data_IF_494126126213
#
_entry.id   IF_494126126213
#
_cell.length_a   1.000
_cell.length_b   1.000
_cell.length_c   1.000
_cell.angle_alpha   90.00
_cell.angle_beta   90.00
_cell.angle_gamma   90.00
#
_symmetry.space_group_name_H-M   'P 1'
#
loop_
_entity.id
_entity.type
_entity.pdbx_description
1 polymer ?
#
# COMPACT_ATOMS: atom_id res chain seq x y z
N UNK A 1 21.30 11.31 -5.07
CA UNK A 1 21.23 10.76 -3.97
C UNK A 1 20.34 10.89 -2.21
N UNK A 2 20.12 10.05 -1.82
CA UNK A 2 19.52 10.15 -0.36
C UNK A 2 19.46 11.42 0.23
N UNK A 3 18.60 11.98 1.14
CA UNK A 3 18.91 13.04 1.69
C UNK A 3 18.44 12.43 2.94
N UNK A 4 18.93 12.68 3.67
CA UNK A 4 18.96 12.86 5.26
C UNK A 4 17.05 12.80 5.79
N UNK A 5 16.39 13.83 4.83
CA UNK A 5 15.01 13.73 4.95
C UNK A 5 14.02 13.02 4.41
N UNK A 6 14.81 12.10 3.31
CA UNK A 6 14.22 11.03 2.81
C UNK A 6 14.54 9.76 3.03
N UNK A 7 15.24 9.97 3.76
CA UNK A 7 15.78 8.63 4.69
C UNK A 7 14.81 8.47 5.46
N UNK A 8 15.12 9.34 6.62
CA UNK A 8 13.64 9.07 7.62
C UNK A 8 12.42 9.31 7.27
N UNK A 9 12.05 9.53 6.23
CA UNK A 9 10.72 9.78 5.50
C UNK A 9 10.34 8.28 5.30
N UNK A 10 11.51 7.78 4.74
CA UNK A 10 10.85 6.19 3.84
C UNK A 10 11.12 5.22 5.11
N UNK A 11 11.97 5.60 6.17
CA UNK A 11 12.06 4.55 7.41
C UNK A 11 10.66 4.74 7.90
N UNK A 12 10.08 5.62 8.48
CA UNK A 12 8.46 5.98 9.07
C UNK A 12 7.29 5.87 7.80
N UNK A 13 7.75 6.05 6.83
CA UNK A 13 6.72 5.05 5.77
C UNK A 13 6.56 4.06 5.82
N UNK A 14 7.83 3.23 6.28
CA UNK A 14 8.01 1.93 6.38
C UNK A 14 7.51 1.42 7.47
N UNK A 15 6.95 2.11 8.41
CA UNK A 15 6.75 1.72 9.82
C UNK A 15 5.10 1.74 9.77
N UNK A 16 4.38 2.75 9.23
CA UNK A 16 2.98 3.04 8.68
C UNK A 16 2.70 1.77 7.96
N UNK A 17 3.44 1.52 6.94
CA UNK A 17 2.68 0.22 6.19
C UNK A 17 3.30 -1.02 7.00
N UNK A 18 3.68 -0.92 7.80
CA UNK A 18 4.09 -2.35 8.86
C UNK A 18 2.83 -2.53 9.54
N UNK A 19 2.51 -1.37 10.24
CA UNK A 19 1.24 -1.32 10.96
C UNK A 19 0.01 -1.47 10.23
N UNK A 20 -0.11 -0.86 9.28
CA UNK A 20 -1.43 -1.44 8.43
C UNK A 20 -1.52 -2.80 8.08
N UNK A 21 -0.46 -3.53 7.34
CA UNK A 21 -0.36 -4.54 7.30
C UNK A 21 -0.91 -5.58 8.17
N UNK A 22 -0.36 -5.31 9.74
CA UNK A 22 -0.42 -6.00 10.98
C UNK A 22 -1.96 -6.01 11.00
N UNK A 23 -2.82 -4.84 10.92
CA UNK A 23 -4.06 -4.81 11.24
C UNK A 23 -5.07 -5.25 10.44
N UNK A 24 -4.57 -5.50 9.15
CA UNK A 24 -5.37 -5.81 8.29
C UNK A 24 -5.22 -7.47 8.07
N UNK A 25 -4.22 -8.18 8.51
CA UNK A 25 -3.75 -9.22 8.79
C UNK A 25 -4.64 -10.15 9.98
N UNK A 26 -4.71 -9.06 11.47
CA UNK A 26 -5.64 -8.99 12.14
C UNK A 26 -7.29 -9.09 12.12
N UNK A 27 -7.58 -8.23 11.16
CA UNK A 27 -8.86 -8.07 10.34
C UNK A 27 -9.20 -9.14 9.43
N UNK A 28 -8.55 -9.66 8.74
CA UNK A 28 -8.30 -10.66 7.83
C UNK A 28 -7.58 -12.14 7.64
N UNK A 29 -8.06 -13.03 6.54
CA UNK A 29 -7.11 -14.13 6.87
C UNK A 29 -5.55 -13.89 6.56
N UNK A 30 -4.43 -14.08 7.69
CA UNK A 30 -3.04 -13.80 7.40
C UNK A 30 -2.38 -14.99 6.13
N UNK A 31 -1.17 -14.14 5.69
CA UNK A 31 -0.58 -14.78 4.86
C UNK A 31 0.61 -14.62 4.92
N UNK A 32 1.63 -15.48 4.56
CA UNK A 32 3.32 -15.37 4.50
C UNK A 32 3.37 -14.15 3.85
N UNK A 33 4.50 -13.17 5.25
CA UNK A 33 5.14 -12.10 4.10
C UNK A 33 3.96 -10.71 4.47
N UNK A 34 3.75 -10.48 3.97
CA UNK A 34 3.14 -8.44 4.13
C UNK A 34 2.01 -8.61 3.01
N UNK A 35 1.15 -10.04 3.34
CA UNK A 35 0.01 -10.30 2.65
C UNK A 35 -1.10 -11.16 3.56
N UNK A 36 -2.29 -10.45 2.96
CA UNK A 36 -3.20 -11.30 3.56
C UNK A 36 -4.64 -11.57 1.97
N UNK A 37 -5.49 -12.21 2.97
CA UNK A 37 -6.73 -12.69 2.05
C UNK A 37 -7.76 -12.64 2.47
N UNK A 38 -8.47 -12.16 1.45
CA UNK A 38 -10.38 -11.65 1.46
C UNK A 38 -10.57 -12.06 0.67
N UNK A 39 -12.14 -12.62 0.76
CA UNK A 39 -12.95 -13.23 -0.41
C UNK A 39 -12.23 -13.59 -1.39
N UNK A 40 -11.32 -14.79 -1.07
CA UNK A 40 -10.22 -15.48 -1.72
C UNK A 40 -9.27 -15.00 -2.97
N UNK A 41 -9.27 -13.40 -2.63
CA UNK A 41 -8.00 -12.95 -3.06
C UNK A 41 -7.05 -12.52 -2.28
N UNK A 42 -5.44 -12.52 -2.57
CA UNK A 42 -4.48 -12.26 -1.83
C UNK A 42 -4.00 -10.91 -1.98
N UNK A 43 -4.17 -10.48 -1.25
CA UNK A 43 -3.59 -8.59 -0.94
C UNK A 43 -2.27 -8.70 -0.48
N UNK A 44 -1.45 -7.39 -1.26
CA UNK A 44 -0.05 -7.50 -0.60
C UNK A 44 0.24 -5.58 -0.78
N UNK A 45 1.25 -4.96 0.13
CA UNK A 45 1.24 -4.34 0.77
C UNK A 45 3.17 -4.19 0.49
N UNK A 46 3.33 -3.60 -0.65
CA UNK A 46 5.02 -3.70 -0.74
C UNK A 46 5.67 -3.04 0.17
N UNK A 47 7.04 -2.88 0.00
CA UNK A 47 7.79 -2.06 1.48
C UNK A 47 8.28 -0.69 0.61
N UNK A 48 7.91 0.53 1.35
CA UNK A 48 8.09 1.79 0.33
C UNK A 48 9.58 1.66 -0.21
N UNK A 49 9.81 2.59 -0.75
CA UNK A 49 11.54 2.98 -1.54
C UNK A 49 11.48 4.34 -1.48
N UNK A 50 12.35 4.67 -1.48
CA UNK A 50 12.70 6.15 -1.95
C UNK A 50 13.34 6.54 -3.37
N UNK A 51 12.57 7.28 -4.05
CA UNK A 51 13.58 7.65 -5.56
C UNK A 51 12.43 8.83 -5.91
N UNK A 52 13.50 9.38 -6.71
CA UNK A 52 13.30 10.99 -6.62
C UNK A 52 12.53 12.26 -5.73
N UNK A 53 12.89 12.19 -4.21
CA UNK A 53 12.41 12.55 -3.19
C UNK A 53 10.92 12.88 -3.41
N UNK A 54 10.58 10.65 -3.79
CA UNK A 54 8.98 10.40 -3.50
C UNK A 54 9.01 9.15 -2.67
N UNK A 55 8.43 9.01 -2.04
CA UNK A 55 8.09 7.80 -1.34
C UNK A 55 6.99 6.81 -2.38
N UNK A 56 7.81 6.02 -2.35
CA UNK A 56 7.09 5.07 -3.70
C UNK A 56 6.78 3.29 -2.85
N UNK A 57 5.45 3.12 -3.45
CA UNK A 57 5.07 1.96 -2.95
C UNK A 57 3.92 1.38 -3.61
N UNK A 58 4.25 -0.43 -3.68
CA UNK A 58 3.08 -0.81 -4.52
C UNK A 58 1.84 -1.42 -3.49
N UNK A 59 0.90 -1.68 -3.53
CA UNK A 59 -0.72 -2.73 -3.16
C UNK A 59 -0.80 -3.42 -4.27
N UNK A 60 -0.96 -4.85 -4.20
CA UNK A 60 -1.29 -5.79 -5.20
C UNK A 60 -2.18 -6.85 -4.79
N UNK A 61 -2.92 -6.62 -5.84
CA UNK A 61 -4.02 -7.98 -5.57
C UNK A 61 -3.71 -9.43 -6.50
N UNK A 62 -3.63 -10.62 -6.11
CA UNK A 62 -3.43 -11.94 -6.68
C UNK A 62 -5.09 -12.00 -7.72
N UNK A 63 -4.87 -12.21 -9.27
CA UNK A 63 -6.00 -12.64 -9.74
C UNK A 63 -6.73 -14.08 -9.57
N UNK A 64 -7.82 -14.05 -9.51
CA UNK A 64 -8.62 -15.14 -9.22
C UNK A 64 -8.28 -16.09 -10.28
N UNK A 65 -7.32 -16.87 -10.69
CA UNK A 65 -7.40 -17.56 -11.93
C UNK A 65 -7.94 -19.17 -11.48
N UNK A 66 -8.39 -19.67 -10.48
CA UNK A 66 -9.12 -20.39 -9.93
C UNK A 66 -10.51 -20.76 -10.65
N UNK A 67 -10.97 -19.43 -10.19
CA UNK A 67 -12.47 -19.07 -10.73
C UNK A 67 -12.17 -18.61 -12.41
N UNK A 68 -10.88 -17.88 -12.82
CA UNK A 68 -10.97 -17.61 -14.45
C UNK A 68 -9.91 -18.47 -14.87
N UNK A 69 -10.56 -19.79 -15.30
CA UNK A 69 -9.48 -20.50 -15.77
C UNK A 69 -8.83 -20.19 -17.35
N UNK A 70 -9.33 -19.32 -17.96
CA UNK A 70 -9.55 -18.92 -19.48
C UNK A 70 -7.86 -17.07 -19.49
N UNK A 71 -6.77 -17.41 -19.96
CA UNK A 71 -6.15 -16.19 -19.99
C UNK A 71 -6.96 -14.80 -20.28
N UNK A 72 -7.64 -14.93 -21.53
CA UNK A 72 -8.75 -14.01 -21.74
C UNK A 72 -9.83 -13.12 -20.88
N UNK A 73 -10.03 -13.99 -19.76
CA UNK A 73 -11.03 -13.64 -18.57
C UNK A 73 -9.59 -12.74 -17.60
N UNK A 74 -8.94 -13.06 -17.67
CA UNK A 74 -8.04 -12.79 -16.82
C UNK A 74 -7.37 -11.29 -17.23
N UNK A 75 -7.28 -11.25 -18.68
CA UNK A 75 -6.86 -9.84 -19.15
C UNK A 75 -8.17 -9.06 -19.08
N UNK A 76 -9.08 -9.18 -19.12
CA UNK A 76 -10.34 -8.79 -19.05
C UNK A 76 -10.54 -7.94 -17.68
N UNK A 77 -10.52 -9.23 -17.01
CA UNK A 77 -10.30 -9.08 -15.27
C UNK A 77 -9.34 -7.33 -15.18
N UNK A 78 -8.53 -8.13 -15.61
CA UNK A 78 -6.92 -6.74 -15.45
C UNK A 78 -7.81 -5.73 -16.34
N UNK A 79 -8.02 -5.28 -16.73
CA UNK A 79 -8.73 -4.37 -17.78
C UNK A 79 -9.35 -3.78 -17.13
N UNK A 80 -10.64 -4.00 -16.31
CA UNK A 80 -11.87 -3.49 -15.54
C UNK A 80 -11.10 -3.23 -14.40
N UNK A 81 -10.44 -3.84 -13.85
CA UNK A 81 -9.80 -3.49 -12.41
C UNK A 81 -8.94 -1.85 -12.64
N UNK A 82 -8.07 -2.04 -14.17
CA UNK A 82 -7.26 -0.84 -14.50
C UNK A 82 -8.15 0.00 -14.56
N UNK A 83 -9.48 0.24 -15.56
CA UNK A 83 -10.49 1.11 -15.84
C UNK A 83 -11.09 1.47 -14.72
N UNK A 84 -11.24 0.80 -13.42
CA UNK A 84 -12.03 1.27 -12.22
C UNK A 84 -11.03 2.62 -11.64
N UNK A 85 -9.27 2.04 -11.32
CA UNK A 85 -8.34 2.31 -10.38
C UNK A 85 -8.43 3.77 -11.20
N UNK A 86 -8.01 3.55 -12.52
CA UNK A 86 -7.68 5.16 -13.42
C UNK A 86 -8.89 6.05 -12.97
N UNK A 87 -9.97 6.28 -12.39
CA UNK A 87 -11.02 7.02 -12.35
C UNK A 87 -10.97 7.54 -10.88
N UNK A 88 -9.97 6.89 -10.18
CA UNK A 88 -9.93 7.51 -8.65
C UNK A 88 -9.50 8.48 -8.53
N UNK A 89 -9.90 9.13 -7.63
CA UNK A 89 -9.37 10.80 -7.33
C UNK A 89 -7.44 10.91 -7.33
N UNK A 90 -7.15 9.73 -6.26
CA UNK A 90 -5.84 9.31 -6.64
C UNK A 90 -5.10 8.45 -6.82
N UNK A 91 -5.23 8.27 -8.34
CA UNK A 91 -4.72 7.40 -9.16
C UNK A 91 -2.95 6.62 -9.01
N UNK A 92 -3.08 5.45 -9.14
CA UNK A 92 -1.73 5.02 -9.21
C UNK A 92 -0.72 5.59 -10.14
N UNK A 93 0.81 5.64 -10.40
CA UNK A 93 1.22 6.32 -11.16
C UNK A 93 1.46 5.21 -12.27
N UNK A 94 1.53 3.96 -12.05
CA UNK A 94 1.47 2.79 -12.89
C UNK A 94 0.77 1.54 -12.51
N UNK A 95 -0.05 0.96 -13.13
CA UNK A 95 -0.86 -0.22 -13.46
C UNK A 95 -0.11 -1.42 -13.79
N UNK A 96 0.42 -2.48 -13.56
CA UNK A 96 0.86 -3.58 -14.17
C UNK A 96 0.22 -4.89 -13.82
N UNK A 97 0.22 -6.03 -15.06
CA UNK A 97 -0.09 -7.09 -14.58
C UNK A 97 1.00 -8.12 -14.51
N UNK A 98 1.72 -8.33 -12.97
CA UNK A 98 3.13 -8.97 -12.43
C UNK A 98 2.58 -10.54 -12.44
N UNK A 99 3.36 -11.27 -13.45
CA UNK A 99 3.33 -12.28 -13.64
C UNK A 99 4.35 -12.60 -12.65
N UNK A 100 3.86 -13.50 -11.39
CA UNK A 100 4.96 -14.35 -10.68
C UNK A 100 4.88 -15.98 -10.97
N UNK A 101 6.35 -16.61 -11.95
CA UNK A 101 6.39 -17.78 -11.88
C UNK A 101 7.19 -18.66 -10.62
N UNK A 102 6.53 -19.56 -9.91
CA UNK A 102 7.37 -20.12 -8.75
C UNK A 102 7.38 -21.23 -9.21
N UNK A 103 8.90 -21.76 -9.72
CA UNK A 103 9.38 -23.11 -10.58
C UNK A 103 10.23 -23.51 -9.61
N UNK A 104 9.97 -24.60 -8.50
CA UNK A 104 10.78 -25.11 -7.55
C UNK A 104 10.96 -26.52 -8.53
N UNK A 105 11.62 -26.70 -8.79
CA UNK A 105 12.43 -28.02 -9.97
C UNK A 105 11.50 -29.01 -9.55
N UNK A 106 10.70 -29.70 -10.46
CA UNK A 106 9.99 -30.65 -10.51
C UNK A 106 8.36 -31.04 -10.25
N UNK A 107 7.91 -30.19 -9.80
CA UNK A 107 6.34 -30.18 -10.42
C UNK A 107 5.55 -28.83 -10.50
N UNK A 108 4.83 -28.56 -11.75
CA UNK A 108 4.21 -27.61 -12.06
C UNK A 108 4.17 -26.41 -11.68
N UNK A 109 4.81 -25.47 -12.81
CA UNK A 109 5.04 -23.84 -12.92
C UNK A 109 3.72 -23.43 -12.89
N UNK A 110 3.11 -23.35 -11.52
CA UNK A 110 2.12 -22.32 -11.04
C UNK A 110 2.35 -20.55 -11.13
N UNK A 111 2.06 -20.13 -12.90
CA UNK A 111 1.92 -18.83 -13.21
C UNK A 111 0.73 -18.27 -12.35
N UNK A 112 1.27 -17.30 -11.45
CA UNK A 112 0.09 -16.41 -10.64
C UNK A 112 0.29 -15.05 -11.18
N UNK A 113 -0.69 -14.60 -11.71
CA UNK A 113 -0.64 -12.67 -11.92
C UNK A 113 -1.60 -12.43 -10.89
N UNK A 114 -0.99 -11.10 -10.64
CA UNK A 114 -1.33 -10.00 -10.27
C UNK A 114 -1.67 -8.69 -11.00
N UNK A 115 -2.37 -8.15 -10.12
CA UNK A 115 -2.38 -6.69 -10.44
C UNK A 115 -2.08 -5.89 -9.67
N UNK A 116 -0.52 -5.33 -9.47
CA UNK A 116 0.33 -4.28 -9.10
C UNK A 116 0.30 -2.81 -9.57
N UNK A 117 -0.16 -2.13 -8.52
CA UNK A 117 -0.88 -0.48 -8.65
C UNK A 117 0.89 -0.27 -7.56
N UNK A 118 1.17 1.13 -8.00
CA UNK A 118 2.42 1.55 -7.72
C UNK A 118 1.60 3.16 -7.83
N UNK A 119 2.14 3.55 -6.25
CA UNK A 119 1.82 4.72 -5.79
C UNK A 119 2.92 5.55 -5.45
N UNK A 120 2.92 6.78 -5.46
CA UNK A 120 4.42 7.86 -5.30
C UNK A 120 3.59 8.91 -4.58
N UNK A 121 4.19 9.42 -3.70
CA UNK A 121 3.99 10.36 -2.86
C UNK A 121 5.33 11.66 -2.83
N UNK A 122 5.25 12.93 -3.04
CA UNK A 122 6.33 13.51 -3.09
C UNK A 122 6.59 13.67 -1.08
N UNK A 123 7.63 13.97 -0.67
CA UNK A 123 7.99 14.06 0.85
C UNK A 123 7.30 14.77 1.19
N UNK A 124 7.01 16.28 0.25
CA UNK A 124 6.26 17.53 1.00
C UNK A 124 4.88 17.37 0.97
N UNK A 125 4.06 16.09 0.57
CA UNK A 125 2.95 15.70 0.62
C UNK A 125 2.53 15.41 1.65
N UNK A 126 3.58 14.74 2.63
CA UNK A 126 3.41 13.64 3.27
C UNK A 126 3.24 14.42 5.04
N UNK A 127 3.34 15.35 5.57
CA UNK A 127 2.84 16.42 6.32
C UNK A 127 2.49 17.58 5.97
N UNK A 128 2.15 18.56 7.00
CA UNK A 128 1.49 19.95 6.72
C UNK A 128 1.67 21.01 8.08
N UNK A 129 2.58 21.80 7.56
CA UNK A 129 3.14 22.76 8.76
C UNK A 129 2.56 23.14 9.67
N UNK A 130 1.23 23.43 8.90
CA UNK A 130 -0.37 24.19 10.14
C UNK A 130 -0.53 23.32 11.16
N UNK A 131 -0.28 22.19 10.22
CA UNK A 131 -1.18 20.87 11.21
C UNK A 131 0.35 20.56 12.04
N UNK A 132 1.31 20.44 11.85
CA UNK A 132 2.48 20.47 12.97
C UNK A 132 2.43 21.32 13.66
N UNK A 133 2.65 22.69 13.36
CA UNK A 133 2.28 23.81 14.30
C UNK A 133 1.24 23.50 15.30
N UNK A 134 0.07 23.19 15.01
CA UNK A 134 -0.85 22.96 15.68
C UNK A 134 -1.01 21.33 16.76
N UNK A 135 -0.43 20.30 16.40
CA UNK A 135 -0.40 19.18 17.03
C UNK A 135 0.65 19.64 18.08
N UNK A 136 1.68 20.62 17.74
CA UNK A 136 2.86 20.60 18.50
C UNK A 136 2.45 21.60 19.52
N UNK A 137 1.72 22.73 19.67
CA UNK A 137 0.92 23.27 20.50
C UNK A 137 -0.10 22.79 21.33
N UNK A 138 -0.78 21.32 20.97
CA UNK A 138 -1.56 20.98 21.52
C UNK A 138 -0.81 20.04 22.46
N UNK A 139 0.20 19.22 21.62
CA UNK A 139 1.41 18.47 22.84
C UNK A 139 1.87 19.11 24.44
N UNK A 140 1.90 20.70 24.40
CA UNK A 140 2.12 21.73 25.29
C UNK A 140 1.39 20.97 26.37
N UNK A 141 -0.29 20.59 26.58
CA UNK A 141 -1.20 20.02 27.17
C UNK A 141 -1.61 19.05 27.11
N UNK A 142 -0.37 17.91 26.53
CA UNK A 142 -0.88 16.60 26.55
C UNK A 142 0.35 15.61 26.81
N UNK A 143 0.39 14.34 26.84
CA UNK A 143 1.04 13.61 27.14
C UNK A 143 2.16 13.55 25.67
N UNK A 144 3.59 13.94 26.52
CA UNK A 144 4.55 14.25 24.98
C UNK A 144 5.16 12.92 24.37
N UNK A 145 5.19 13.19 22.88
CA UNK A 145 5.58 12.18 22.23
C UNK A 145 7.05 11.34 22.87
N UNK A 146 7.35 9.91 22.91
CA UNK A 146 8.09 9.30 23.22
C UNK A 146 9.28 9.74 22.48
N UNK A 147 10.58 8.78 23.03
CA UNK A 147 11.54 8.76 22.00
C UNK A 147 11.26 8.31 20.67
N UNK A 148 11.68 9.49 19.36
CA UNK A 148 11.56 9.42 18.06
C UNK A 148 13.11 9.15 18.22
N UNK A 149 13.35 8.23 17.30
CA UNK A 149 14.76 8.11 16.93
C UNK A 149 14.82 8.48 15.46
N UNK A 150 15.77 9.69 15.32
CA UNK A 150 16.17 10.41 13.85
C UNK A 150 15.72 12.06 14.33
N UNK A 151 14.95 12.10 15.22
CA UNK A 151 14.43 13.91 15.69
C UNK A 151 14.56 13.81 17.16
N UNK A 152 15.75 15.42 17.04
CA UNK A 152 15.82 15.28 18.68
C UNK A 152 14.95 16.70 18.85
N UNK A 153 14.19 17.56 18.07
CA UNK A 153 12.93 18.38 18.30
C UNK A 153 11.65 17.77 18.44
N UNK A 154 10.98 18.32 19.23
CA UNK A 154 9.65 17.74 19.58
C UNK A 154 8.48 17.98 17.92
N UNK A 155 8.97 19.10 16.91
CA UNK A 155 8.33 19.65 15.93
C UNK A 155 8.80 18.62 15.04
N UNK A 156 10.16 18.11 15.11
CA UNK A 156 10.43 16.96 14.18
C UNK A 156 10.13 15.67 14.29
N UNK A 157 9.94 15.05 15.91
CA UNK A 157 9.14 13.92 16.30
C UNK A 157 7.60 14.04 15.72
N UNK A 158 6.80 15.20 15.51
CA UNK A 158 5.84 15.32 15.18
C UNK A 158 5.25 15.60 13.60
N UNK A 159 6.53 15.78 13.06
CA UNK A 159 6.60 15.51 11.59
C UNK A 159 7.13 13.80 11.28
N UNK A 160 7.80 13.08 11.87
CA UNK A 160 7.59 12.06 11.50
C UNK A 160 6.79 10.88 11.48
N UNK A 161 6.12 11.47 13.09
CA UNK A 161 4.90 10.60 12.93
C UNK A 161 3.58 10.88 12.37
N UNK A 162 3.52 12.17 11.84
CA UNK A 162 2.57 12.66 10.68
C UNK A 162 2.69 11.73 9.39
N UNK A 163 4.54 11.17 9.15
CA UNK A 163 4.59 10.73 8.27
C UNK A 163 3.71 9.48 8.13
N UNK A 164 4.12 8.87 9.23
CA UNK A 164 3.74 7.71 9.36
C UNK A 164 2.38 7.24 9.34
N UNK A 165 1.70 7.94 9.85
CA UNK A 165 -0.21 8.83 9.89
C UNK A 165 -0.56 8.20 8.69
N UNK A 166 -0.14 9.58 7.92
CA UNK A 166 -0.22 10.20 6.58
C UNK A 166 -0.05 8.51 5.59
N UNK A 167 1.02 7.78 5.80
CA UNK A 167 1.72 6.58 4.86
C UNK A 167 0.51 5.74 4.80
N UNK A 168 0.15 5.48 6.17
CA UNK A 168 -0.74 4.48 6.66
C UNK A 168 -2.40 4.70 6.18
N UNK A 169 -3.03 6.01 6.14
CA UNK A 169 -4.11 6.52 6.00
C UNK A 169 -4.12 5.81 4.24
N UNK A 170 -3.11 6.94 3.65
CA UNK A 170 -3.62 6.92 2.15
C UNK A 170 -3.41 5.30 1.63
N UNK A 171 -2.37 4.64 1.95
CA UNK A 171 -2.23 3.06 1.92
C UNK A 171 -3.67 2.34 2.03
N UNK A 172 -4.24 2.43 3.16
CA UNK A 172 -5.83 1.72 4.07
C UNK A 172 -6.69 2.54 2.48
N UNK A 173 -6.58 3.49 2.56
CA UNK A 173 -7.41 4.00 1.42
C UNK A 173 -7.47 3.17 0.26
N UNK A 174 -6.14 3.40 -0.59
CA UNK A 174 -6.00 2.43 -1.52
C UNK A 174 -5.99 1.09 -1.54
N UNK A 175 -6.07 0.58 -0.37
CA UNK A 175 -6.50 -1.04 -0.55
C UNK A 175 -7.59 -1.25 -0.13
N UNK A 176 -9.01 -0.22 0.18
CA UNK A 176 -10.09 -0.33 0.31
C UNK A 176 -10.38 -0.31 -0.89
N UNK A 177 -10.08 0.89 -1.82
CA UNK A 177 -10.37 0.81 -3.35
C UNK A 177 -9.89 0.17 -4.49
N UNK A 178 -8.69 -0.71 -4.17
CA UNK A 178 -8.70 -2.34 -4.71
C UNK A 178 -9.77 -3.17 -4.54
N UNK A 179 -9.71 -3.64 -3.40
CA UNK A 179 -10.88 -4.43 -2.69
C UNK A 179 -12.12 -4.07 -3.21
N UNK A 180 -12.55 -2.94 -3.29
CA UNK A 180 -13.80 -2.52 -3.58
C UNK A 180 -14.08 -2.47 -4.88
N UNK A 181 -12.91 -2.24 -5.98
CA UNK A 181 -12.96 -2.86 -7.30
C UNK A 181 -13.00 -4.21 -7.86
N UNK A 182 -12.36 -5.36 -6.95
CA UNK A 182 -12.37 -6.51 -6.94
C UNK A 182 -13.63 -6.86 -7.25
N UNK A 183 -14.23 -7.03 -5.69
CA UNK A 183 -15.64 -7.02 -5.18
C UNK A 183 -16.49 -6.49 -6.96
N UNK A 184 -16.34 -5.34 -7.64
CA UNK A 184 -17.08 -4.97 -8.60
C UNK A 184 -16.81 -5.82 -9.60
N UNK A 185 -15.37 -6.30 -9.92
CA UNK A 185 -15.25 -6.90 -11.22
C UNK A 185 -15.68 -8.38 -11.03
N UNK A 186 -15.55 -8.64 -9.81
CA UNK A 186 -16.39 -10.12 -9.53
C UNK A 186 -17.70 -10.73 -9.70
N UNK A 187 -18.25 -9.40 -9.40
CA UNK A 187 -20.07 -9.32 -9.60
C UNK A 187 -20.29 -9.24 -10.96
N UNK A 188 -19.41 -7.83 -11.54
CA UNK A 188 -19.96 -8.15 -12.81
C UNK A 188 -19.66 -9.64 -14.09
N UNK A 189 -18.56 -9.96 -13.47
CA UNK A 189 -17.72 -11.31 -14.25
C UNK A 189 -18.87 -12.61 -13.47
N UNK A 190 -19.69 -12.75 -12.50
CA UNK A 190 -20.33 -13.79 -12.08
C UNK A 190 -19.66 -14.80 -11.08
N UNK A 191 -18.19 -13.96 -10.87
CA UNK A 191 -17.51 -14.89 -10.40
C UNK A 191 -16.89 -15.20 -8.52
N UNK A 192 -17.59 -15.80 -7.90
CA UNK A 192 -17.49 -15.95 -6.49
C UNK A 192 -16.65 -16.36 -5.68
#
# INVERSE_FOLDING_TARGET
>A
MSTLKGMLFSQYAGEGLTHLIEDLQKKYKPKKGRRFNHQNITYEIGRPTLSNNQIEFAISSKIPQDELKDQSKMDIYFDKIKALMDKESKKPVSIEMENIVWGTKQDSDKNRDYVKLIYQYPLDDLFDNETVIKKHQAQDNAEALGEIKGAYTDQGKVVLDMVRESIQKVALMHMDCLMNANDKVKANLKIT
#
